data_IF_337281842987
#
_entry.id   IF_337281842987
#
_cell.length_a   1.000
_cell.length_b   1.000
_cell.length_c   1.000
_cell.angle_alpha   90.00
_cell.angle_beta   90.00
_cell.angle_gamma   90.00
#
_symmetry.space_group_name_H-M   'P 1'
#
loop_
_entity.id
_entity.type
_entity.pdbx_description
1 polymer ?
#
# COMPACT_ATOMS: atom_id res chain seq x y z
N UNK A 1 16.34 -1.75 13.22
CA UNK A 1 16.02 -0.93 14.65
C UNK A 1 14.66 0.05 14.60
N UNK A 2 13.61 -0.67 15.10
CA UNK A 2 12.10 -0.09 14.97
C UNK A 2 12.26 1.31 15.62
N UNK A 3 11.80 2.32 14.99
CA UNK A 3 11.70 3.26 15.75
C UNK A 3 10.20 3.83 15.59
N UNK A 4 9.51 3.26 17.53
CA UNK A 4 8.76 4.31 17.94
C UNK A 4 8.56 5.09 17.71
N UNK A 5 7.68 5.86 17.01
CA UNK A 5 7.38 7.32 17.20
C UNK A 5 5.91 7.92 18.31
N UNK A 6 7.27 8.65 19.38
CA UNK A 6 6.08 8.92 20.26
C UNK A 6 4.73 10.13 19.54
N UNK A 7 3.97 10.08 20.08
CA UNK A 7 2.77 10.91 19.23
C UNK A 7 2.57 12.10 19.69
N UNK A 8 3.62 12.36 21.11
CA UNK A 8 3.52 13.71 22.16
C UNK A 8 3.30 15.17 21.52
N UNK A 9 4.58 15.09 20.36
CA UNK A 9 4.70 16.52 19.88
C UNK A 9 3.87 16.34 18.39
N UNK A 10 2.69 15.96 18.17
CA UNK A 10 1.77 15.55 17.26
C UNK A 10 1.27 17.71 16.68
N UNK A 11 1.22 18.20 17.54
CA UNK A 11 0.97 19.87 16.87
C UNK A 11 2.45 20.49 16.47
N UNK A 12 3.45 20.14 16.14
CA UNK A 12 4.22 20.42 15.88
C UNK A 12 4.94 20.01 14.67
N UNK A 13 4.34 19.18 14.11
CA UNK A 13 4.73 18.37 12.94
C UNK A 13 4.23 18.39 11.76
N UNK A 14 4.18 19.06 10.85
CA UNK A 14 3.50 19.48 9.52
C UNK A 14 3.14 17.97 9.27
N UNK A 15 1.81 17.72 8.35
CA UNK A 15 1.68 16.52 7.83
C UNK A 15 2.81 15.54 7.89
N UNK A 16 2.61 14.47 8.17
CA UNK A 16 2.96 12.91 8.17
C UNK A 16 2.80 12.11 7.16
N UNK A 17 3.48 11.61 6.19
CA UNK A 17 3.52 10.67 5.30
C UNK A 17 4.05 9.51 5.96
N UNK A 18 3.39 8.05 5.22
CA UNK A 18 4.32 6.77 5.62
C UNK A 18 4.32 6.57 3.67
N UNK A 19 5.27 6.04 3.14
CA UNK A 19 5.54 5.17 2.17
C UNK A 19 5.70 4.06 2.17
N UNK A 20 4.68 2.86 2.03
CA UNK A 20 4.94 1.50 1.19
C UNK A 20 5.55 1.02 0.46
N UNK A 21 6.47 0.59 -0.18
CA UNK A 21 7.12 -0.07 -1.21
C UNK A 21 6.82 -1.72 -0.80
N UNK A 22 5.60 -1.60 -1.78
CA UNK A 22 5.57 -3.57 -1.96
C UNK A 22 5.91 -4.01 -3.61
N UNK A 23 5.60 -5.55 -3.77
CA UNK A 23 4.87 -6.16 -5.16
C UNK A 23 4.27 -7.05 -4.70
N UNK A 24 3.62 -7.23 -3.61
CA UNK A 24 2.66 -8.12 -3.28
C UNK A 24 1.55 -8.08 -2.55
N UNK A 25 0.56 -9.05 -2.68
CA UNK A 25 -1.05 -8.71 -1.92
C UNK A 25 -0.62 -8.35 -0.71
N UNK A 26 -1.75 -8.10 0.43
CA UNK A 26 -1.65 -8.39 2.27
C UNK A 26 -2.29 -10.02 1.87
N UNK A 27 -1.38 -10.04 3.41
CA UNK A 27 -1.58 -11.50 3.92
C UNK A 27 -3.18 -11.54 4.19
N UNK A 28 -3.26 -10.47 5.04
CA UNK A 28 -4.96 -9.99 5.77
C UNK A 28 -5.79 -9.43 4.74
N UNK A 29 -7.18 -9.53 5.11
CA UNK A 29 -8.35 -9.03 4.05
C UNK A 29 -8.02 -7.63 3.80
N UNK A 30 -8.11 -6.86 2.71
CA UNK A 30 -8.37 -5.90 2.19
C UNK A 30 -9.16 -5.16 3.06
N UNK A 31 -10.44 -5.09 3.37
CA UNK A 31 -10.68 -4.83 4.40
C UNK A 31 -10.41 -4.66 5.98
N UNK A 32 -10.12 -5.82 6.32
CA UNK A 32 -9.76 -5.22 7.85
C UNK A 32 -8.48 -4.31 8.01
N UNK A 33 -7.57 -4.96 6.75
CA UNK A 33 -6.26 -3.84 6.34
C UNK A 33 -7.19 -2.13 6.50
N UNK A 34 -7.81 -1.72 5.73
CA UNK A 34 -8.51 -0.54 4.97
C UNK A 34 -9.31 -0.22 6.89
N UNK A 35 -9.79 -0.77 7.30
CA UNK A 35 -10.65 -0.48 8.83
C UNK A 35 -8.94 0.23 9.50
N UNK A 36 -8.27 -0.55 9.43
CA UNK A 36 -7.06 -0.43 10.79
C UNK A 36 -6.31 0.66 9.96
N UNK A 37 -6.26 1.24 9.11
CA UNK A 37 -5.37 2.50 8.82
C UNK A 37 -6.27 3.84 8.38
N UNK A 38 -7.72 3.52 8.60
CA UNK A 38 -8.69 5.16 8.47
C UNK A 38 -8.71 4.63 10.01
N UNK A 39 -8.43 4.07 11.12
CA UNK A 39 -8.54 4.50 12.39
C UNK A 39 -7.07 4.82 12.57
N UNK A 40 -5.93 4.12 12.30
CA UNK A 40 -4.48 4.55 12.50
C UNK A 40 -4.14 6.12 12.20
N UNK A 41 -4.93 6.27 11.28
CA UNK A 41 -5.07 7.57 10.01
C UNK A 41 -5.83 8.81 11.14
N UNK A 42 -7.01 8.55 12.34
CA UNK A 42 -8.05 9.47 12.66
C UNK A 42 -7.37 10.43 13.29
N UNK A 43 -7.88 11.71 12.83
CA UNK A 43 -6.81 13.23 14.03
C UNK A 43 -6.31 13.32 14.03
N UNK A 44 -5.25 12.30 12.89
CA UNK A 44 -3.82 13.00 12.46
C UNK A 44 -3.68 13.29 11.29
N UNK A 45 -3.37 14.41 11.06
CA UNK A 45 -2.35 14.36 9.58
C UNK A 45 -1.49 13.43 8.96
N UNK A 46 -1.64 12.12 9.07
CA UNK A 46 -1.30 11.56 8.85
C UNK A 46 -1.45 10.37 7.68
N UNK A 47 -0.82 10.13 6.31
CA UNK A 47 -1.07 9.41 4.96
C UNK A 47 -0.27 8.59 4.64
N UNK A 48 -1.05 7.17 4.35
CA UNK A 48 -0.10 6.38 3.82
C UNK A 48 -0.44 6.27 2.84
N UNK A 49 1.32 6.28 1.54
CA UNK A 49 1.11 6.27 0.34
C UNK A 49 1.69 4.79 -0.24
N UNK A 50 1.41 4.08 -1.16
CA UNK A 50 1.46 2.87 -1.73
C UNK A 50 2.35 3.12 -2.97
N UNK A 51 3.39 2.59 -3.37
CA UNK A 51 4.24 1.83 -4.00
C UNK A 51 3.96 0.60 -4.76
N UNK A 52 3.39 -0.01 -5.25
CA UNK A 52 3.28 -1.47 -5.77
C UNK A 52 4.27 -1.37 -7.25
N UNK A 53 5.23 -2.11 -7.19
CA UNK A 53 6.17 -2.97 -8.27
C UNK A 53 5.69 -4.00 -8.57
N UNK A 54 4.95 -3.87 -10.06
CA UNK A 54 4.94 -5.72 -10.30
C UNK A 54 5.90 -5.62 -11.70
N UNK A 55 6.95 -6.58 -12.17
CA UNK A 55 7.96 -7.40 -13.71
C UNK A 55 6.24 -7.78 -13.95
N UNK A 56 5.94 -7.06 -14.98
CA UNK A 56 5.19 -8.28 -15.74
C UNK A 56 6.14 -9.01 -16.62
N UNK A 57 6.48 -10.35 -16.25
CA UNK A 57 7.17 -11.28 -17.00
C UNK A 57 6.38 -10.89 -18.06
N UNK A 58 7.76 -10.75 -19.07
CA UNK A 58 7.58 -11.63 -20.30
C UNK A 58 6.30 -11.73 -20.87
N UNK A 59 4.83 -11.67 -21.48
CA UNK A 59 3.98 -12.79 -21.48
C UNK A 59 3.86 -13.39 -22.68
N UNK A 60 4.93 -14.59 -22.80
CA UNK A 60 4.55 -15.88 -23.67
C UNK A 60 3.67 -16.24 -23.02
N UNK A 61 1.94 -15.63 -23.47
CA UNK A 61 1.00 -16.21 -23.24
C UNK A 61 0.57 -17.80 -22.65
N UNK A 62 1.64 -17.97 -21.37
CA UNK A 62 0.81 -18.87 -20.57
C UNK A 62 1.45 -19.27 -19.41
N UNK A 63 1.14 -17.89 -18.50
CA UNK A 63 1.95 -17.71 -17.51
C UNK A 63 0.82 -17.96 -16.62
N UNK A 64 0.43 -19.35 -16.33
CA UNK A 64 -0.18 -19.39 -14.54
C UNK A 64 0.51 -18.72 -13.64
N UNK A 65 -0.02 -17.77 -13.48
CA UNK A 65 -0.41 -17.24 -11.77
C UNK A 65 -0.69 -18.73 -11.19
N UNK A 66 0.40 -18.55 -10.14
CA UNK A 66 0.01 -20.02 -9.21
C UNK A 66 -1.22 -19.64 -8.71
N UNK A 67 -1.95 -20.58 -8.46
CA UNK A 67 -3.54 -20.13 -7.92
C UNK A 67 -3.98 -19.38 -6.47
N UNK A 68 -2.05 -19.54 -5.80
CA UNK A 68 -2.14 -19.13 -4.22
C UNK A 68 -1.69 -18.01 -4.33
N UNK A 69 -1.81 -16.95 -5.24
CA UNK A 69 -1.16 -15.87 -5.62
C UNK A 69 -2.05 -14.77 -6.28
N UNK A 70 -2.18 -13.61 -5.40
CA UNK A 70 -3.02 -12.56 -6.31
C UNK A 70 -2.33 -12.02 -7.63
N UNK A 71 -3.12 -11.87 -8.41
CA UNK A 71 -2.81 -11.22 -9.91
C UNK A 71 -2.27 -9.83 -9.54
N UNK A 72 -1.65 -9.17 -10.16
CA UNK A 72 -1.15 -8.00 -9.80
C UNK A 72 -1.99 -7.11 -9.89
N UNK A 73 -2.94 -6.76 -10.87
CA UNK A 73 -4.02 -6.12 -10.93
C UNK A 73 -5.33 -6.45 -9.22
N UNK A 74 -4.77 -7.54 -9.38
CA UNK A 74 -5.99 -7.72 -7.56
C UNK A 74 -5.37 -7.19 -6.46
N UNK A 75 -3.98 -7.46 -6.42
CA UNK A 75 -3.06 -6.60 -6.22
C UNK A 75 -3.16 -5.10 -5.94
N UNK A 76 -3.07 -4.53 -6.85
CA UNK A 76 -3.41 -2.92 -7.56
C UNK A 76 -4.46 -2.69 -6.70
N UNK A 77 -5.93 -3.69 -6.98
CA UNK A 77 -7.33 -3.17 -6.35
C UNK A 77 -7.46 -3.17 -4.91
N UNK A 78 -6.22 -4.10 -4.18
CA UNK A 78 -6.36 -4.03 -2.35
C UNK A 78 -5.46 -2.73 -2.18
N UNK A 79 -4.66 -2.33 -2.87
CA UNK A 79 -3.87 -1.00 -2.20
C UNK A 79 -4.72 0.25 -2.52
N UNK A 80 -5.19 0.45 -3.86
CA UNK A 80 -6.07 1.39 -4.10
C UNK A 80 -7.32 1.34 -2.85
N UNK A 81 -7.68 0.30 -2.08
CA UNK A 81 -8.71 0.39 -1.30
C UNK A 81 -8.16 0.92 -0.15
N UNK A 82 -6.94 0.45 0.36
CA UNK A 82 -6.36 0.63 1.38
C UNK A 82 -5.74 2.27 1.73
N UNK A 83 -5.16 2.69 0.48
CA UNK A 83 -4.51 3.70 0.51
C UNK A 83 -5.71 5.02 0.62
N UNK A 84 -6.90 4.97 -0.09
CA UNK A 84 -8.25 5.44 0.25
C UNK A 84 -8.36 6.17 1.40
N UNK A 85 -8.98 4.88 2.19
CA UNK A 85 -9.22 4.52 3.90
C UNK A 85 -7.87 5.50 4.56
N UNK A 86 -7.08 5.83 4.21
CA UNK A 86 -5.68 6.71 4.71
C UNK A 86 -5.09 8.01 4.02
N UNK A 87 -6.40 8.36 2.80
CA UNK A 87 -6.37 9.74 2.74
C UNK A 87 -4.75 10.10 1.63
N UNK A 88 -4.19 8.71 1.00
CA UNK A 88 -2.81 9.03 0.71
C UNK A 88 -2.81 8.63 -0.74
N UNK A 89 -1.69 7.84 -1.35
CA UNK A 89 -1.70 8.39 -2.90
C UNK A 89 -0.99 6.73 -3.51
N UNK A 90 -2.08 6.46 -4.48
CA UNK A 90 -1.21 5.15 -4.81
C UNK A 90 -0.24 5.52 -6.12
N UNK A 91 1.21 4.34 -6.45
CA UNK A 91 1.88 4.46 -7.62
C UNK A 91 1.81 3.02 -7.63
N UNK A 92 1.28 2.89 -8.81
CA UNK A 92 1.93 1.04 -9.22
C UNK A 92 2.80 1.78 -11.18
N UNK A 93 3.70 0.83 -11.22
CA UNK A 93 5.09 0.85 -11.72
C UNK A 93 5.39 -0.17 -12.65
N UNK A 94 5.35 -0.52 -13.55
CA UNK A 94 5.67 -1.68 -14.42
C UNK A 94 7.66 -1.92 -14.54
N UNK A 95 7.49 -2.96 -15.30
CA UNK A 95 9.16 -3.21 -16.02
C UNK A 95 10.06 -1.65 -16.54
N UNK A 96 9.19 -1.05 -17.29
CA UNK A 96 9.38 0.23 -17.86
C UNK A 96 9.77 1.57 -16.70
N UNK A 97 9.45 1.94 -15.82
CA UNK A 97 9.75 2.31 -14.82
C UNK A 97 9.26 3.64 -14.82
N UNK A 98 7.87 4.15 -15.73
CA UNK A 98 7.35 5.47 -15.48
C UNK A 98 6.48 5.41 -16.78
#
# INVERSE_FOLDING_TARGET
>A
RAVEVDFRDKDKHKSQGLYLLTTGIPDQETHTVSAYVAEACRGLDFQLHVCLFSVAEGTDSSGIVPARYASPRETASAFKEIVQAANGRFHWFGEAGM
#
